data_IF_493226194201
#
_entry.id   IF_493226194201
#
_cell.length_a   1.000
_cell.length_b   1.000
_cell.length_c   1.000
_cell.angle_alpha   90.00
_cell.angle_beta   90.00
_cell.angle_gamma   90.00
#
_symmetry.space_group_name_H-M   'P 1'
#
loop_
_entity.id
_entity.type
_entity.pdbx_description
1 polymer ?
#
# COMPACT_ATOMS: atom_id res chain seq x y z
N UNK A 1 -28.97 -38.66 -14.51
CA UNK A 1 -28.66 -37.35 -13.88
C UNK A 1 -29.54 -37.21 -12.04
N UNK A 2 -29.72 -37.79 -11.52
CA UNK A 2 -30.35 -38.36 -10.22
C UNK A 2 -29.75 -38.62 -9.06
N UNK A 3 -28.42 -39.01 -9.05
CA UNK A 3 -27.67 -39.73 -8.34
C UNK A 3 -26.83 -38.59 -7.51
N UNK A 4 -26.01 -37.60 -8.14
CA UNK A 4 -25.45 -36.51 -7.46
C UNK A 4 -26.28 -35.77 -6.87
N UNK A 5 -27.29 -35.20 -6.88
CA UNK A 5 -28.11 -34.32 -6.36
C UNK A 5 -28.22 -34.55 -5.02
N UNK A 6 -28.21 -36.17 -4.44
CA UNK A 6 -28.92 -36.82 -3.19
C UNK A 6 -27.40 -36.81 -2.61
N UNK A 7 -25.80 -37.03 -2.99
CA UNK A 7 -25.05 -37.35 -2.35
C UNK A 7 -24.68 -35.43 -1.74
N UNK A 8 -24.99 -34.82 -2.53
CA UNK A 8 -24.86 -33.36 -2.26
C UNK A 8 -25.73 -32.65 -0.99
N UNK A 9 -26.95 -33.44 -0.87
CA UNK A 9 -27.70 -32.64 0.20
C UNK A 9 -27.26 -33.76 1.79
N UNK A 10 -26.36 -34.98 1.21
CA UNK A 10 -25.94 -35.30 2.70
C UNK A 10 -24.96 -35.00 3.43
N UNK A 11 -23.84 -33.81 2.42
CA UNK A 11 -22.88 -33.36 2.94
C UNK A 11 -23.28 -31.84 3.85
N UNK A 12 -23.73 -32.46 5.03
CA UNK A 12 -23.24 -31.12 6.10
C UNK A 12 -22.55 -31.09 6.64
N UNK A 13 -21.57 -29.52 6.37
CA UNK A 13 -20.20 -29.66 7.11
C UNK A 13 -20.31 -30.00 8.75
N UNK A 14 -19.10 -29.89 8.99
CA UNK A 14 -19.35 -30.38 10.16
C UNK A 14 -19.26 -28.78 10.76
N UNK A 15 -19.44 -28.50 11.80
CA UNK A 15 -19.38 -27.05 12.73
C UNK A 15 -17.61 -26.46 12.40
N UNK A 16 -16.96 -27.52 12.38
CA UNK A 16 -15.59 -27.34 12.56
C UNK A 16 -14.98 -27.51 10.67
N UNK A 17 -15.66 -27.98 10.17
CA UNK A 17 -15.24 -27.58 8.72
C UNK A 17 -16.22 -25.98 8.12
N UNK A 18 -17.49 -25.87 8.91
CA UNK A 18 -17.82 -24.45 8.13
C UNK A 18 -17.06 -23.53 8.59
N UNK A 19 -16.44 -23.53 9.80
CA UNK A 19 -15.48 -22.55 10.83
C UNK A 19 -13.70 -22.07 9.65
N UNK A 20 -13.85 -24.02 9.46
CA UNK A 20 -12.62 -23.74 8.66
C UNK A 20 -12.96 -22.97 7.04
N UNK A 21 -13.67 -23.27 6.39
CA UNK A 21 -14.12 -22.81 5.35
C UNK A 21 -14.39 -20.83 5.56
N UNK A 22 -14.68 -20.64 6.70
CA UNK A 22 -15.02 -19.53 6.84
C UNK A 22 -13.90 -18.56 7.05
N UNK A 23 -12.65 -19.36 8.06
CA UNK A 23 -11.77 -18.68 8.18
C UNK A 23 -10.88 -18.68 6.48
N UNK A 24 -10.68 -19.37 6.11
CA UNK A 24 -9.98 -19.29 4.57
C UNK A 24 -10.75 -18.38 3.53
N UNK A 25 -11.89 -18.31 3.61
CA UNK A 25 -12.32 -17.00 2.90
C UNK A 25 -12.50 -15.80 3.35
N UNK A 26 -12.04 -15.83 5.01
CA UNK A 26 -11.67 -14.35 5.57
C UNK A 26 -10.08 -14.04 5.57
N UNK A 27 -9.39 -15.32 5.57
CA UNK A 27 -8.26 -15.00 5.03
C UNK A 27 -7.96 -14.64 3.73
N UNK A 28 -8.85 -15.06 2.75
CA UNK A 28 -8.45 -14.73 1.58
C UNK A 28 -8.76 -12.88 1.35
N UNK A 29 -9.76 -12.71 1.86
CA UNK A 29 -10.39 -11.11 1.67
C UNK A 29 -9.27 -10.59 2.46
N UNK A 30 -8.38 -10.70 3.42
CA UNK A 30 -7.85 -9.93 4.83
C UNK A 30 -6.65 -10.91 4.41
N UNK A 31 -5.40 -11.22 3.47
CA UNK A 31 -4.50 -11.68 3.85
C UNK A 31 -3.34 -11.03 5.19
N UNK A 32 -2.97 -11.29 5.70
CA UNK A 32 -1.98 -10.60 6.71
C UNK A 32 -1.13 -10.03 6.59
N UNK A 33 -1.08 -8.75 6.42
CA UNK A 33 0.17 -8.06 5.94
C UNK A 33 0.94 -7.65 7.55
N UNK A 34 2.12 -7.72 7.05
CA UNK A 34 3.33 -7.86 8.19
C UNK A 34 3.69 -6.04 8.12
N UNK A 35 3.34 -5.26 9.50
CA UNK A 35 3.67 -3.73 9.26
C UNK A 35 5.08 -3.92 10.76
N UNK A 36 6.25 -3.59 9.65
CA UNK A 36 7.25 -2.95 10.80
C UNK A 36 7.46 -1.48 10.76
N UNK A 37 7.69 -1.13 12.24
CA UNK A 37 7.82 0.70 12.55
C UNK A 37 9.55 0.76 12.48
N UNK A 38 9.36 1.85 11.83
CA UNK A 38 11.26 1.96 11.00
C UNK A 38 11.44 3.69 11.54
N UNK A 39 12.52 4.13 11.34
CA UNK A 39 12.95 5.37 11.54
C UNK A 39 14.73 5.65 10.68
N UNK A 40 13.98 5.55 9.36
CA UNK A 40 15.21 6.48 8.99
C UNK A 40 14.52 7.51 7.93
N UNK A 41 15.88 8.22 7.48
CA UNK A 41 15.77 9.21 6.26
C UNK A 41 14.92 8.36 5.03
N UNK A 42 14.18 8.73 4.12
CA UNK A 42 13.70 8.19 3.37
C UNK A 42 14.84 8.45 2.15
N UNK A 43 14.93 7.54 1.21
CA UNK A 43 15.87 7.93 -0.27
C UNK A 43 15.18 8.77 -1.33
N UNK A 44 16.50 9.75 -1.43
CA UNK A 44 15.56 10.83 -2.18
C UNK A 44 15.94 10.64 -3.70
N UNK A 45 14.77 10.18 -4.57
CA UNK A 45 14.62 8.97 -5.84
C UNK A 45 13.77 9.98 -5.93
N UNK A 46 14.03 9.70 -7.59
CA UNK A 46 12.70 10.48 -8.64
C UNK A 46 11.19 9.83 -8.17
N UNK A 47 10.31 10.35 -8.02
CA UNK A 47 9.09 10.56 -7.45
C UNK A 47 7.83 10.71 -8.82
N UNK A 48 7.85 11.79 -8.75
CA UNK A 48 6.97 12.47 -9.55
C UNK A 48 7.85 13.37 -11.17
N UNK A 49 6.96 13.14 -12.10
CA UNK A 49 7.65 14.39 -13.21
C UNK A 49 7.99 15.45 -13.11
N UNK A 50 9.48 15.64 -13.01
CA UNK A 50 10.81 16.93 -12.77
C UNK A 50 10.66 16.98 -10.81
N UNK A 51 9.88 15.79 -10.54
CA UNK A 51 10.39 16.21 -8.66
C UNK A 51 10.59 14.76 -8.44
N UNK A 52 11.81 15.17 -7.12
CA UNK A 52 11.92 13.99 -6.65
C UNK A 52 11.27 13.71 -5.16
N UNK A 53 10.97 12.65 -3.81
CA UNK A 53 10.80 12.16 -3.21
C UNK A 53 11.00 13.50 -1.90
N UNK A 54 12.46 14.17 -2.03
CA UNK A 54 12.51 15.03 -1.01
C UNK A 54 11.97 16.60 -1.22
N UNK A 55 11.17 16.66 -2.51
CA UNK A 55 10.92 17.84 -2.92
C UNK A 55 9.24 17.87 -2.17
N UNK A 56 8.95 16.18 -1.48
CA UNK A 56 7.76 16.23 -0.97
C UNK A 56 7.67 16.32 0.36
N UNK A 57 8.65 17.10 1.08
CA UNK A 57 8.83 17.01 2.64
C UNK A 57 7.72 18.40 2.92
N UNK A 58 6.91 18.22 3.89
CA UNK A 58 5.95 19.03 4.54
C UNK A 58 4.35 18.15 4.27
N UNK A 59 4.75 17.09 3.43
CA UNK A 59 3.60 16.33 3.29
C UNK A 59 3.93 15.01 3.97
N UNK A 60 2.88 14.03 4.17
CA UNK A 60 2.73 12.63 4.40
C UNK A 60 2.55 11.68 3.11
N UNK A 61 3.67 11.03 2.92
CA UNK A 61 3.87 10.01 1.63
C UNK A 61 3.68 8.86 1.93
N UNK A 62 2.40 7.94 0.91
CA UNK A 62 2.41 6.48 1.05
C UNK A 62 3.46 6.38 -0.27
N UNK A 63 4.46 5.73 -0.11
CA UNK A 63 5.12 5.27 -1.06
C UNK A 63 4.67 4.12 -1.45
N UNK A 64 4.61 3.10 -2.55
CA UNK A 64 3.46 1.85 -2.87
C UNK A 64 4.23 1.36 -4.60
N UNK A 65 4.94 0.08 -4.10
CA UNK A 65 5.40 -0.35 -5.01
C UNK A 65 4.33 -1.88 -5.45
N UNK A 66 4.05 -1.45 -7.04
CA UNK A 66 2.63 -2.90 -7.30
C UNK A 66 2.58 -2.88 -8.64
N UNK A 67 2.01 -3.63 -9.40
CA UNK A 67 1.97 -3.88 -10.53
C UNK A 67 0.31 -4.10 -11.22
N UNK A 68 -0.17 -4.05 -12.51
CA UNK A 68 -1.09 -3.86 -13.14
C UNK A 68 -1.64 -5.63 -12.67
N UNK A 69 -0.31 -6.67 -13.25
CA UNK A 69 -0.96 -7.69 -13.17
C UNK A 69 -1.06 -8.32 -11.95
N UNK A 70 -0.60 -7.86 -11.27
CA UNK A 70 -0.85 -7.97 -9.04
C UNK A 70 -2.21 -8.00 -8.75
N UNK A 71 -2.53 -9.18 -8.20
CA UNK A 71 -4.54 -8.76 -7.76
C UNK A 71 -4.33 -8.32 -6.71
N UNK A 72 -3.65 -8.87 -5.34
CA UNK A 72 -3.24 -8.02 -4.27
C UNK A 72 -3.54 -6.44 -4.65
N UNK A 73 -2.19 -6.15 -5.20
CA UNK A 73 -2.49 -4.76 -5.45
C UNK A 73 -3.16 -4.13 -6.07
N UNK A 74 -4.15 -4.53 -7.12
CA UNK A 74 -5.54 -4.47 -7.83
C UNK A 74 -6.77 -4.63 -6.63
N UNK A 75 -6.66 -4.83 -5.58
CA UNK A 75 -7.60 -5.21 -4.87
C UNK A 75 -7.38 -3.86 -3.63
N UNK A 76 -6.08 -3.36 -3.31
CA UNK A 76 -6.03 -2.29 -2.51
C UNK A 76 -5.97 -0.59 -3.33
N UNK A 77 -6.21 -0.81 -4.33
CA UNK A 77 -6.27 0.61 -5.24
C UNK A 77 -7.36 1.69 -4.43
N UNK A 78 -8.78 0.55 -4.59
CA UNK A 78 -9.65 1.26 -4.68
C UNK A 78 -9.75 2.34 -2.82
N UNK A 79 -9.18 1.67 -2.08
CA UNK A 79 -9.09 2.13 -0.75
C UNK A 79 -8.06 3.00 -0.51
N UNK A 80 -6.60 3.01 -1.16
CA UNK A 80 -5.64 4.19 -1.72
C UNK A 80 -6.42 5.74 -2.69
N UNK A 81 -7.08 4.91 -3.23
CA UNK A 81 -8.02 6.40 -4.31
C UNK A 81 -8.50 7.04 -2.99
N UNK A 82 -9.50 6.15 -2.29
CA UNK A 82 -10.76 7.01 -1.42
C UNK A 82 -9.71 7.84 -0.35
N UNK A 83 -8.94 6.57 -0.02
CA UNK A 83 -7.54 7.51 1.14
C UNK A 83 -7.35 8.77 0.30
N UNK A 84 -6.48 8.92 -0.49
CA UNK A 84 -6.19 10.10 -1.22
C UNK A 84 -6.64 10.92 -1.73
N UNK A 85 -8.05 10.89 -2.23
CA UNK A 85 -9.04 12.03 -2.00
C UNK A 85 -9.49 12.96 -1.23
N UNK A 86 -9.93 12.02 -0.05
CA UNK A 86 -9.97 12.22 1.11
C UNK A 86 -8.81 13.36 1.78
N UNK A 87 -7.34 13.17 1.43
CA UNK A 87 -6.67 13.39 2.57
C UNK A 87 -5.49 14.20 1.64
N UNK A 88 -5.65 14.55 0.37
CA UNK A 88 -4.74 15.22 -0.61
C UNK A 88 -4.43 16.72 -0.37
N UNK A 89 -5.98 16.93 0.04
CA UNK A 89 -5.47 19.09 0.67
C UNK A 89 -5.13 19.17 2.05
N UNK A 90 -5.07 17.36 2.68
CA UNK A 90 -4.46 18.20 4.39
C UNK A 90 -2.99 17.46 4.16
N UNK A 91 -2.56 17.48 3.09
CA UNK A 91 -0.77 17.27 2.82
C UNK A 91 -0.74 15.65 2.71
N UNK A 92 -1.39 15.11 2.05
CA UNK A 92 -1.29 13.63 1.95
C UNK A 92 -0.67 13.39 0.34
N UNK A 93 0.37 12.60 0.24
CA UNK A 93 0.32 12.15 -0.86
C UNK A 93 0.68 10.65 -1.46
N UNK A 94 0.50 10.21 -2.85
CA UNK A 94 0.88 8.76 -3.25
C UNK A 94 1.80 8.90 -3.92
N UNK A 95 3.18 7.87 -4.17
CA UNK A 95 4.05 7.76 -5.36
C UNK A 95 3.58 5.83 -5.26
N UNK A 96 3.09 5.76 -6.23
CA UNK A 96 2.74 4.68 -6.77
C UNK A 96 3.69 4.23 -7.55
N UNK A 97 5.07 3.22 -7.65
CA UNK A 97 6.07 2.69 -8.52
C UNK A 97 5.78 1.30 -8.79
N UNK A 98 5.07 2.01 -10.61
CA UNK A 98 4.69 0.47 -11.18
C UNK A 98 5.77 0.02 -11.13
N UNK A 99 6.10 -1.69 -11.65
CA UNK A 99 6.90 -2.47 -11.97
C UNK A 99 6.51 -3.45 -13.12
N UNK A 100 5.64 -2.92 -14.00
CA UNK A 100 5.07 -2.42 -15.32
C UNK A 100 6.03 -2.72 -16.16
N UNK A 101 6.21 -2.95 -17.71
CA UNK A 101 7.14 -2.64 -18.34
C UNK A 101 7.11 -1.39 -19.25
N UNK A 102 6.31 -0.49 -19.05
CA UNK A 102 5.85 0.94 -20.09
C UNK A 102 5.08 1.46 -19.28
N UNK A 103 5.25 2.87 -18.67
CA UNK A 103 3.83 3.67 -18.45
C UNK A 103 2.85 3.88 -18.78
N UNK A 104 2.65 3.75 -20.37
CA UNK A 104 1.48 3.65 -21.26
C UNK A 104 0.30 2.47 -20.74
N UNK A 105 1.25 0.90 -20.48
CA UNK A 105 0.49 0.20 -19.65
C UNK A 105 -0.09 0.63 -18.13
N UNK A 106 0.65 1.34 -17.74
CA UNK A 106 0.13 1.97 -16.21
C UNK A 106 -0.85 2.80 -16.49
N UNK A 107 -0.29 4.07 -17.47
CA UNK A 107 -1.45 5.08 -17.87
C UNK A 107 -3.34 4.34 -18.08
N UNK A 108 -2.90 3.64 -18.83
CA UNK A 108 -4.08 3.29 -19.27
C UNK A 108 -4.71 2.35 -18.49
N UNK A 109 -4.22 1.76 -17.30
CA UNK A 109 -5.04 1.12 -16.10
C UNK A 109 -5.62 2.03 -15.49
N UNK A 110 -4.57 3.07 -14.68
CA UNK A 110 -5.37 4.11 -14.38
C UNK A 110 -6.27 4.69 -14.53
N UNK A 111 -6.43 5.42 -15.82
CA UNK A 111 -7.47 5.80 -16.78
C UNK A 111 -8.77 4.79 -16.01
N UNK A 112 -8.78 3.33 -16.89
CA UNK A 112 -9.58 3.04 -16.56
C UNK A 112 -10.43 2.76 -15.76
N UNK A 113 -9.38 2.45 -14.20
CA UNK A 113 -10.23 2.57 -13.34
C UNK A 113 -10.49 3.47 -12.12
N UNK A 114 -10.22 4.74 -12.86
CA UNK A 114 -10.75 5.82 -12.10
C UNK A 114 -9.90 6.51 -11.19
N UNK A 115 -8.82 5.81 -11.37
CA UNK A 115 -7.58 6.40 -10.01
C UNK A 115 -6.69 7.82 -10.61
N UNK A 116 -6.38 8.60 -9.16
CA UNK A 116 -6.13 9.73 -9.94
C UNK A 116 -4.55 10.04 -9.41
N UNK A 117 -4.21 9.18 -8.23
CA UNK A 117 -3.08 9.33 -7.74
C UNK A 117 -1.54 9.17 -8.61
N UNK A 118 -0.55 9.77 -8.29
CA UNK A 118 0.53 9.37 -9.46
C UNK A 118 1.30 8.02 -8.99
N UNK A 119 1.07 7.64 -10.06
CA UNK A 119 1.85 6.06 -10.53
C UNK A 119 2.79 5.94 -11.68
N UNK A 120 3.91 6.54 -11.62
CA UNK A 120 5.40 6.51 -11.98
C UNK A 120 5.59 5.06 -12.16
N UNK A 121 6.70 4.58 -13.50
CA UNK A 121 7.16 3.67 -13.33
C UNK A 121 8.58 3.42 -12.21
N UNK A 122 8.58 2.51 -11.46
CA UNK A 122 9.47 1.84 -10.68
C UNK A 122 11.01 2.17 -11.61
N UNK A 123 11.83 2.97 -10.62
CA UNK A 123 13.59 3.69 -11.40
C UNK A 123 14.25 2.15 -11.07
N UNK A 124 15.27 1.86 -10.97
CA UNK A 124 16.55 0.93 -10.33
C UNK A 124 16.69 1.89 -9.24
N UNK A 125 16.82 3.35 -9.05
CA UNK A 125 17.35 4.23 -8.13
C UNK A 125 16.05 4.28 -7.01
N UNK A 126 14.75 3.86 -7.50
CA UNK A 126 13.93 4.17 -5.73
C UNK A 126 13.74 2.77 -5.67
N UNK A 127 13.91 1.67 -6.84
CA UNK A 127 14.21 -0.17 -5.87
C UNK A 127 15.23 -0.12 -5.30
N UNK A 128 16.08 0.01 -5.69
CA UNK A 128 17.71 0.50 -4.84
C UNK A 128 17.26 0.84 -3.48
N UNK A 129 17.26 2.36 -3.63
CA UNK A 129 16.82 3.38 -2.56
C UNK A 129 15.71 2.35 -1.35
N UNK A 130 14.60 1.66 -1.82
CA UNK A 130 13.87 1.31 -0.79
C UNK A 130 14.02 0.09 -0.05
N UNK A 131 15.60 -0.59 -0.69
CA UNK A 131 15.74 -1.92 -0.58
C UNK A 131 15.09 -3.09 -1.36
N UNK A 132 15.04 -4.13 -1.03
CA UNK A 132 14.51 -5.67 -1.86
C UNK A 132 13.00 -5.21 -1.89
N UNK A 133 12.84 -5.09 -3.07
CA UNK A 133 11.63 -4.43 -3.55
C UNK A 133 10.79 -6.04 -4.40
N UNK A 134 11.30 -7.44 -4.44
CA UNK A 134 11.05 -8.57 -4.82
C UNK A 134 9.59 -9.26 -4.69
N UNK A 135 8.72 -8.40 -3.94
CA UNK A 135 7.61 -8.78 -3.87
C UNK A 135 6.81 -7.38 -3.46
N UNK A 136 5.39 -7.59 -4.39
CA UNK A 136 4.36 -6.29 -4.84
C UNK A 136 3.45 -7.48 -3.93
N UNK A 137 2.27 -6.06 -3.09
CA UNK A 137 2.27 -5.05 -2.72
C UNK A 137 3.53 -4.75 -1.70
N UNK A 138 4.05 -3.68 -1.62
CA UNK A 138 5.16 -3.48 -0.85
C UNK A 138 4.73 -1.62 -0.47
N UNK A 139 4.79 -0.93 0.62
CA UNK A 139 4.74 -0.17 0.76
C UNK A 139 5.23 0.54 1.88
N UNK A 140 5.43 2.19 1.75
CA UNK A 140 6.18 2.64 2.70
C UNK A 140 5.49 3.89 3.19
N UNK A 141 5.47 4.39 4.53
CA UNK A 141 4.38 5.56 5.10
C UNK A 141 5.86 6.24 5.48
N UNK A 142 5.90 7.66 4.86
CA UNK A 142 7.02 8.47 5.47
C UNK A 142 6.20 10.01 5.53
N UNK A 143 6.96 10.31 6.99
CA UNK A 143 6.43 11.58 7.60
C UNK A 143 6.63 12.71 6.73
N UNK A 144 6.07 13.97 7.35
CA UNK A 144 6.41 15.41 6.79
C UNK A 144 7.63 16.06 7.44
N UNK A 145 9.31 15.02 8.03
CA UNK A 145 10.13 15.46 8.14
C UNK A 145 10.91 14.33 6.87
N UNK A 146 10.41 13.62 6.00
CA UNK A 146 10.71 12.56 5.19
C UNK A 146 11.06 11.32 5.74
N UNK A 147 10.85 11.25 7.24
CA UNK A 147 11.15 9.88 7.67
C UNK A 147 10.63 9.26 7.39
N UNK A 148 11.11 7.56 6.84
CA UNK A 148 10.64 6.35 7.27
C UNK A 148 10.03 5.93 8.31
N UNK A 149 8.34 5.77 8.39
CA UNK A 149 7.83 5.57 9.65
C UNK A 149 7.38 3.82 10.25
N UNK A 150 7.02 3.94 8.61
CA UNK A 150 6.45 2.12 8.59
C UNK A 150 6.46 1.41 7.03
N UNK A 151 7.16 0.56 7.46
CA UNK A 151 6.92 -0.77 5.64
C UNK A 151 5.77 -1.59 6.06
N UNK A 152 5.31 -1.99 4.97
CA UNK A 152 3.99 -2.68 5.13
C UNK A 152 4.61 -3.61 3.66
N UNK A 153 4.55 -4.96 3.93
CA UNK A 153 4.88 -5.93 3.20
C UNK A 153 3.57 -6.68 3.00
N UNK A 154 3.15 -6.22 2.00
CA UNK A 154 0.94 -7.21 1.34
C UNK A 154 0.44 -5.84 2.01
N UNK A 155 -1.22 -6.16 1.47
CA UNK A 155 -2.28 -5.30 1.19
C UNK A 155 -2.25 -4.50 2.22
N UNK A 156 -2.58 -3.37 1.98
CA UNK A 156 -3.03 -1.90 2.44
C UNK A 156 -4.51 -2.11 2.74
N UNK A 157 -4.74 -2.12 3.70
CA UNK A 157 -6.61 -1.69 3.85
C UNK A 157 -7.02 -0.28 4.38
N UNK A 158 -8.14 0.17 4.09
CA UNK A 158 -8.54 1.21 4.30
C UNK A 158 -8.44 1.49 6.14
N UNK A 159 -8.85 1.06 7.04
CA UNK A 159 -8.59 0.88 8.13
C UNK A 159 -6.67 0.92 8.92
N UNK A 160 -6.17 0.55 8.16
CA UNK A 160 -4.34 0.56 8.19
C UNK A 160 -4.16 1.44 7.85
N UNK A 161 -4.56 2.02 6.39
CA UNK A 161 -4.44 3.46 5.97
C UNK A 161 -4.72 4.78 7.22
N UNK A 162 -5.91 4.51 7.76
CA UNK A 162 -6.51 5.66 8.66
C UNK A 162 -5.88 5.17 10.16
N UNK A 163 -4.82 3.98 10.32
CA UNK A 163 -4.40 4.04 11.79
C UNK A 163 -2.99 4.39 11.67
N UNK A 164 -2.70 4.36 10.70
CA UNK A 164 -1.18 4.95 10.55
C UNK A 164 -0.36 6.45 9.76
N UNK A 165 -1.40 6.81 9.11
CA UNK A 165 -1.57 7.67 8.33
C UNK A 165 -2.08 9.13 8.86
N UNK A 166 -3.33 8.70 9.34
CA UNK A 166 -3.93 9.96 10.13
C UNK A 166 -3.26 10.54 11.34
N UNK A 167 -2.58 10.10 12.49
CA UNK A 167 -2.01 10.60 13.34
C UNK A 167 -0.56 11.40 12.54
N UNK A 168 0.00 10.88 11.60
CA UNK A 168 1.21 11.66 11.04
C UNK A 168 0.41 12.88 10.04
N UNK A 169 -0.46 12.85 9.74
CA UNK A 169 -1.33 13.95 9.25
C UNK A 169 -1.68 14.88 10.23
N UNK A 170 -2.06 14.50 11.37
CA UNK A 170 -3.05 15.12 12.60
C UNK A 170 -1.56 15.95 13.35
N UNK A 171 -0.10 15.27 13.69
CA UNK A 171 0.78 15.52 13.71
C UNK A 171 1.41 16.80 13.35
N UNK A 172 1.23 18.45 14.09
CA UNK A 172 1.62 19.60 13.16
C UNK A 172 3.22 19.11 12.99
N UNK A 173 3.49 20.07 11.90
CA UNK A 173 4.95 20.57 11.77
C UNK A 173 5.85 20.91 12.64
N UNK A 174 5.49 21.10 13.68
CA UNK A 174 5.86 21.50 14.77
C UNK A 174 6.54 20.85 16.14
N UNK A 175 7.30 19.52 15.57
CA UNK A 175 8.45 18.90 16.63
C UNK A 175 9.48 18.39 15.85
N UNK A 176 10.69 19.11 15.97
CA UNK A 176 11.92 18.73 15.77
C UNK A 176 12.37 17.77 15.75
N UNK A 177 12.49 16.64 15.21
CA UNK A 177 13.12 15.37 16.00
C UNK A 177 13.83 14.78 17.09
N UNK A 178 13.61 14.43 18.08
CA UNK A 178 14.56 14.23 19.04
C UNK A 178 15.20 13.52 18.55
N UNK A 179 16.70 14.04 18.65
CA UNK A 179 18.05 13.20 18.94
C UNK A 179 18.08 11.97 18.98
N UNK A 180 18.05 10.49 18.61
CA UNK A 180 18.42 9.69 18.76
C UNK A 180 19.50 9.63 19.80
N UNK A 181 18.76 9.36 21.25
CA UNK A 181 19.59 9.35 22.16
C UNK A 181 21.30 7.94 21.94
N UNK A 182 22.27 8.39 22.00
CA UNK A 182 23.28 7.46 21.95
C UNK A 182 23.55 6.70 22.81
N UNK A 183 23.37 5.32 23.06
CA UNK A 183 23.69 4.16 24.02
C UNK A 183 24.23 3.29 23.26
#
# INVERSE_FOLDING_TARGET
MTKTREFLKKLKPSPITAILIGLIVYLWFRPPAFVDELSYAAPDVPALPGQRLGDLRGKVVLVNFWATWCPYCRHEMPAMQAFYQANKAKGFEIVAYSLDKTQTEVDEFMRKEGYSFPAPLATQEAMLGFGDVSRVPLSFIIDRDGMVRHKIAGQVHSGRLDDLITPLLLASASQPAKPASSR
#
